data_IF_577979150905
#
_entry.id   IF_577979150905
#
_cell.length_a   1.000
_cell.length_b   1.000
_cell.length_c   1.000
_cell.angle_alpha   90.00
_cell.angle_beta   90.00
_cell.angle_gamma   90.00
#
_symmetry.space_group_name_H-M   'P 1'
#
loop_
_entity.id
_entity.type
_entity.pdbx_description
1 polymer ?
#
# COMPACT_ATOMS: atom_id res chain seq x y z
N UNK A 1 -13.84 19.53 -6.45
CA UNK A 1 -14.11 17.99 -5.88
C UNK A 1 -14.43 17.05 -6.91
N UNK A 2 -14.03 16.24 -7.29
CA UNK A 2 -13.76 14.82 -7.71
C UNK A 2 -13.37 13.90 -6.34
N UNK A 3 -13.79 13.28 -5.29
CA UNK A 3 -13.19 12.50 -4.66
C UNK A 3 -12.45 11.26 -5.34
N UNK A 4 -10.88 11.06 -4.86
CA UNK A 4 -11.09 9.89 -5.61
C UNK A 4 -11.41 8.54 -4.20
N UNK A 5 -11.74 7.96 -4.88
CA UNK A 5 -12.79 7.10 -4.27
C UNK A 5 -11.85 6.24 -2.93
N UNK A 6 -13.05 5.87 -1.79
CA UNK A 6 -12.50 4.93 -0.51
C UNK A 6 -12.59 3.29 -0.85
N UNK A 7 -12.30 3.19 -2.35
CA UNK A 7 -11.59 1.45 -2.57
C UNK A 7 -10.75 2.07 -3.74
N UNK A 8 -9.42 1.79 -3.12
CA UNK A 8 -8.41 2.03 -4.08
C UNK A 8 -7.99 0.19 -4.37
N UNK A 9 -8.68 -0.22 -4.90
CA UNK A 9 -8.78 -2.25 -5.13
C UNK A 9 -7.97 -1.91 -6.75
N UNK A 10 -6.88 -2.01 -6.61
CA UNK A 10 -5.85 -2.40 -7.42
C UNK A 10 -6.05 -3.81 -8.05
N UNK A 11 -6.78 -4.17 -9.21
CA UNK A 11 -7.64 -5.38 -10.05
C UNK A 11 -6.54 -6.71 -9.48
N UNK A 12 -5.13 -6.35 -9.32
CA UNK A 12 -4.37 -7.30 -9.47
C UNK A 12 -3.43 -7.72 -7.80
N UNK A 13 -4.11 -7.27 -7.03
CA UNK A 13 -2.92 -7.17 -5.91
C UNK A 13 -3.63 -7.96 -4.53
N UNK A 14 -3.07 -8.79 -4.03
CA UNK A 14 -2.71 -10.02 -2.62
C UNK A 14 -2.21 -9.34 -1.39
N UNK A 15 -2.77 -9.68 -0.49
CA UNK A 15 -2.22 -9.60 1.09
C UNK A 15 -0.73 -9.99 1.11
N UNK A 16 0.45 -9.03 1.46
CA UNK A 16 1.47 -8.82 1.28
C UNK A 16 2.25 -8.26 0.51
N UNK A 17 1.52 -7.85 -1.00
CA UNK A 17 1.21 -6.77 -2.17
C UNK A 17 2.14 -5.28 -1.61
N UNK A 18 2.88 -4.73 -2.14
CA UNK A 18 3.12 -3.21 -1.45
C UNK A 18 2.76 -2.38 -2.96
N UNK A 19 2.20 -1.28 -3.10
CA UNK A 19 1.51 -0.58 -3.98
C UNK A 19 2.15 0.81 -3.73
N UNK A 20 2.36 1.79 -4.56
CA UNK A 20 2.92 3.55 -4.39
C UNK A 20 1.59 3.79 -4.49
N UNK A 21 0.88 4.88 -3.60
CA UNK A 21 -0.42 5.54 -3.46
C UNK A 21 0.22 6.78 -3.77
N UNK A 22 -0.25 8.03 -4.21
CA UNK A 22 -0.28 9.43 -3.73
C UNK A 22 -0.71 10.04 -2.52
N UNK A 23 -0.07 10.80 -2.05
CA UNK A 23 -0.56 11.20 -0.55
C UNK A 23 -1.35 12.85 -1.52
N UNK A 24 -2.47 13.14 -1.28
CA UNK A 24 -3.41 13.90 -1.59
C UNK A 24 -2.54 15.25 -0.43
N UNK A 25 -2.09 15.43 0.39
CA UNK A 25 -1.88 16.26 1.02
C UNK A 25 -0.31 16.81 0.35
N UNK A 26 0.70 16.34 0.15
CA UNK A 26 1.68 16.69 -0.31
C UNK A 26 2.03 16.00 -1.46
N UNK A 27 1.59 15.40 -2.47
CA UNK A 27 1.50 14.88 -3.75
C UNK A 27 2.99 13.99 -3.63
N UNK A 28 3.06 13.35 -2.87
CA UNK A 28 4.32 12.42 -2.73
C UNK A 28 3.99 10.94 -2.75
N UNK A 29 4.84 10.38 -3.32
CA UNK A 29 4.43 8.43 -3.75
C UNK A 29 4.82 7.79 -2.51
N UNK A 30 4.09 7.31 -1.91
CA UNK A 30 3.88 6.68 -0.15
C UNK A 30 3.93 5.10 -0.88
N UNK A 31 4.14 4.22 -0.29
CA UNK A 31 4.02 2.96 -0.43
C UNK A 31 3.79 2.05 0.91
N UNK A 32 2.66 1.88 0.45
CA UNK A 32 1.44 1.40 1.17
C UNK A 32 1.27 -0.45 1.37
N UNK A 33 1.33 -1.16 2.10
CA UNK A 33 1.51 -2.77 2.27
C UNK A 33 0.05 -3.01 2.64
N UNK A 34 -0.55 -4.34 1.55
CA UNK A 34 -2.03 -4.48 1.57
C UNK A 34 -1.56 -6.12 2.25
N UNK A 35 -2.95 -6.05 3.26
CA UNK A 35 -3.06 -6.80 4.56
C UNK A 35 -4.77 -7.41 4.42
N UNK A 36 -4.60 -8.62 4.92
CA UNK A 36 -6.38 -9.40 5.19
C UNK A 36 -6.80 -8.19 6.30
N UNK A 37 -8.03 -8.44 6.39
CA UNK A 37 -8.98 -7.59 7.45
C UNK A 37 -9.09 -8.97 8.30
N UNK A 38 -8.81 -8.46 9.65
CA UNK A 38 -8.91 -9.51 10.89
C UNK A 38 -10.03 -10.85 10.61
N UNK A 39 -10.99 -10.13 9.76
CA UNK A 39 -12.04 -11.04 9.66
C UNK A 39 -12.06 -12.18 7.95
N UNK A 40 -10.64 -11.92 7.58
CA UNK A 40 -10.68 -12.09 6.13
C UNK A 40 -11.93 -11.78 5.34
N UNK A 41 -12.69 -11.29 5.54
CA UNK A 41 -13.68 -10.61 4.22
C UNK A 41 -13.30 -9.59 3.09
N UNK A 42 -12.11 -9.34 3.06
CA UNK A 42 -11.75 -7.84 2.65
C UNK A 42 -10.23 -7.91 2.87
N UNK A 43 -9.38 -6.84 1.45
CA UNK A 43 -8.26 -6.01 2.23
C UNK A 43 -8.41 -4.51 2.42
N UNK A 44 -7.36 -4.83 2.94
CA UNK A 44 -7.12 -3.15 3.82
C UNK A 44 -5.68 -2.99 3.63
N UNK A 45 -5.26 -1.21 3.12
CA UNK A 45 -3.89 -0.95 3.10
C UNK A 45 -3.33 0.55 4.55
N UNK A 46 -2.29 0.02 4.67
CA UNK A 46 -1.64 0.81 5.67
C UNK A 46 -0.18 1.66 4.99
N UNK A 47 0.59 2.71 5.26
CA UNK A 47 1.60 3.03 5.18
C UNK A 47 2.50 1.94 5.63
N UNK A 48 3.61 1.65 5.01
CA UNK A 48 5.16 0.86 5.24
C UNK A 48 5.52 1.93 6.88
N UNK A 49 6.04 0.97 7.46
CA UNK A 49 6.93 1.96 8.63
C UNK A 49 8.82 1.93 7.96
N UNK A 50 9.03 2.73 8.22
CA UNK A 50 10.51 3.24 8.08
C UNK A 50 11.16 1.51 7.78
N UNK A 51 11.42 0.88 9.26
CA UNK A 51 12.17 -0.19 9.08
C UNK A 51 11.32 -1.13 7.78
N UNK A 52 10.21 -0.95 7.58
CA UNK A 52 9.85 -1.58 6.26
C UNK A 52 9.82 -1.37 4.76
N UNK A 53 10.01 -0.36 5.04
CA UNK A 53 10.75 0.88 3.60
C UNK A 53 11.75 0.02 3.64
N UNK A 54 12.62 0.04 4.39
CA UNK A 54 14.06 -0.11 4.48
C UNK A 54 14.45 -1.70 4.35
N UNK A 55 13.85 -2.71 4.66
CA UNK A 55 13.72 -3.71 4.20
C UNK A 55 13.53 -4.34 3.03
N UNK A 56 12.34 -3.40 2.32
CA UNK A 56 12.30 -3.38 0.77
C UNK A 56 13.48 -3.06 0.05
N UNK A 57 13.83 -1.80 0.21
CA UNK A 57 15.03 -1.46 -0.51
C UNK A 57 16.01 -2.15 -0.74
N UNK A 58 16.58 -3.01 0.83
CA UNK A 58 17.49 -3.63 0.46
C UNK A 58 17.55 -5.24 -0.10
N UNK A 59 16.26 -5.54 -0.80
CA UNK A 59 16.18 -6.91 -1.49
C UNK A 59 17.30 -6.54 -2.80
N UNK A 60 18.06 -7.10 -2.69
CA UNK A 60 19.34 -7.32 -4.02
C UNK A 60 18.17 -8.02 -5.13
N UNK A 61 18.22 -7.21 -6.17
CA UNK A 61 17.90 -7.88 -7.66
C UNK A 61 19.02 -8.82 -8.03
N UNK A 62 18.80 -10.25 -7.92
CA UNK A 62 19.86 -11.38 -7.70
C UNK A 62 18.92 -11.89 -9.79
#
# INVERSE_FOLDING_TARGET
MTGVNEDFYQPATQPGDIIEVEDEETGEMVKHIIYLDEFGNGTKTRPLTEEELEDLDEAPED
#
